data_IF_096324915292
#
_entry.id   IF_096324915292
#
_cell.length_a   1.000
_cell.length_b   1.000
_cell.length_c   1.000
_cell.angle_alpha   90.00
_cell.angle_beta   90.00
_cell.angle_gamma   90.00
#
_symmetry.space_group_name_H-M   'P 1'
#
loop_
_entity.id
_entity.type
_entity.pdbx_description
1 polymer ?
#
# COMPACT_ATOMS: atom_id res chain seq x y z
N UNK A 1 20.25 10.64 2.85
CA UNK A 1 19.72 10.91 1.92
C UNK A 1 18.01 9.88 2.01
N UNK A 2 17.14 10.03 1.70
CA UNK A 2 16.02 8.98 2.12
C UNK A 2 15.98 8.12 1.23
N UNK A 3 16.08 6.92 1.38
CA UNK A 3 15.87 5.16 0.79
C UNK A 3 14.89 5.32 0.57
N UNK A 4 14.11 5.12 1.27
CA UNK A 4 12.05 4.88 1.37
C UNK A 4 11.22 6.09 1.78
N UNK A 5 10.41 5.90 0.79
CA UNK A 5 9.05 6.97 0.63
C UNK A 5 7.97 6.07 1.42
N UNK A 6 7.07 6.06 2.52
CA UNK A 6 5.92 5.51 3.02
C UNK A 6 4.78 6.55 3.10
N UNK A 7 4.07 6.31 2.09
CA UNK A 7 3.13 7.27 2.14
C UNK A 7 1.68 6.19 3.26
N UNK A 8 1.39 6.65 3.79
CA UNK A 8 0.26 6.35 4.84
C UNK A 8 -1.24 7.29 4.42
N UNK A 9 -2.32 6.25 4.47
CA UNK A 9 -4.28 6.96 4.33
C UNK A 9 -4.42 7.59 5.28
N UNK A 10 -4.01 6.62 6.68
CA UNK A 10 -3.77 7.77 7.81
C UNK A 10 -2.94 7.89 8.94
N UNK A 11 -3.10 8.56 9.90
CA UNK A 11 -1.93 8.78 10.86
C UNK A 11 -1.44 7.82 11.57
N UNK A 12 -2.57 6.75 12.19
CA UNK A 12 -1.81 5.56 12.54
C UNK A 12 -1.27 4.89 11.77
N UNK A 13 -1.44 4.65 10.95
CA UNK A 13 -0.89 3.85 9.87
C UNK A 13 0.24 4.28 9.58
N UNK A 14 0.66 5.68 9.30
CA UNK A 14 2.10 6.26 8.89
C UNK A 14 2.48 6.21 10.62
N UNK A 15 2.23 6.26 12.01
CA UNK A 15 3.50 6.14 12.94
C UNK A 15 3.52 4.88 13.09
N UNK A 16 2.42 3.08 12.92
CA UNK A 16 2.68 2.00 13.06
C UNK A 16 3.61 1.96 11.99
N UNK A 17 3.87 1.93 10.90
CA UNK A 17 4.43 1.74 10.48
C UNK A 17 5.86 2.36 10.25
N UNK A 18 5.83 3.91 10.44
CA UNK A 18 7.47 4.22 11.21
C UNK A 18 7.87 3.69 11.94
N UNK A 19 7.64 3.57 13.10
CA UNK A 19 8.09 2.84 14.40
C UNK A 19 8.54 1.49 14.49
N UNK A 20 8.65 0.73 12.97
CA UNK A 20 9.00 -0.30 13.35
C UNK A 20 10.73 -0.32 12.02
N UNK A 21 10.64 0.89 11.51
CA UNK A 21 12.23 1.04 11.30
C UNK A 21 13.17 1.89 12.47
N UNK A 22 12.02 2.59 13.46
CA UNK A 22 12.95 3.88 14.35
C UNK A 22 13.18 2.24 15.43
N UNK A 23 12.90 1.37 15.71
CA UNK A 23 12.99 0.24 16.50
C UNK A 23 14.10 -0.72 16.16
N UNK A 24 13.89 -0.51 14.84
CA UNK A 24 15.69 -1.20 14.44
C UNK A 24 16.80 -0.42 14.07
N UNK A 25 16.65 0.78 14.68
CA UNK A 25 17.73 1.84 14.21
C UNK A 25 18.01 2.72 13.56
N UNK A 26 16.69 2.74 12.28
CA UNK A 26 17.02 3.45 11.00
C UNK A 26 16.05 4.70 11.21
N UNK A 27 16.55 5.99 10.95
CA UNK A 27 16.67 6.93 10.78
C UNK A 27 15.26 7.41 10.29
N UNK A 28 14.39 7.64 10.56
CA UNK A 28 12.92 7.65 10.37
C UNK A 28 12.23 9.32 10.65
N UNK A 29 11.70 9.87 9.58
CA UNK A 29 10.88 11.24 9.76
C UNK A 29 9.11 10.81 9.72
N UNK A 30 8.52 11.24 10.22
CA UNK A 30 7.27 11.29 10.33
C UNK A 30 6.36 12.47 9.96
N UNK A 31 5.72 13.21 8.50
CA UNK A 31 5.14 14.56 8.42
C UNK A 31 3.57 14.16 8.60
N UNK A 32 2.64 15.02 9.01
CA UNK A 32 1.64 15.22 8.69
C UNK A 32 1.07 15.51 7.55
N UNK A 33 1.46 16.04 6.75
CA UNK A 33 1.36 16.77 5.39
C UNK A 33 2.63 16.63 4.59
N UNK A 34 2.82 16.71 3.29
CA UNK A 34 3.65 16.70 2.65
C UNK A 34 5.11 17.90 2.73
N UNK A 35 6.16 17.72 2.30
CA UNK A 35 7.09 18.41 3.04
C UNK A 35 6.86 20.10 1.91
N UNK A 36 7.66 20.87 2.47
CA UNK A 36 7.19 22.32 1.87
C UNK A 36 8.52 22.25 1.44
N UNK A 37 9.55 21.87 1.62
CA UNK A 37 11.18 22.09 1.23
C UNK A 37 11.86 20.73 1.36
N UNK A 38 12.83 20.20 0.38
CA UNK A 38 13.80 19.23 1.07
C UNK A 38 14.27 19.46 2.02
N UNK A 39 14.67 20.66 2.40
CA UNK A 39 15.80 21.02 3.62
C UNK A 39 14.92 20.86 5.20
N UNK A 40 13.51 20.91 5.12
CA UNK A 40 12.58 20.05 5.74
C UNK A 40 12.67 18.93 6.36
N UNK A 41 13.30 18.24 5.73
CA UNK A 41 13.83 16.90 5.93
C UNK A 41 15.39 16.91 6.53
N UNK A 42 15.09 16.32 7.89
CA UNK A 42 16.99 15.49 8.80
C UNK A 42 17.56 14.95 7.17
N UNK A 43 19.06 15.43 7.37
CA UNK A 43 19.87 15.01 6.39
C UNK A 43 20.70 13.39 6.89
N UNK A 44 20.16 13.00 8.14
CA UNK A 44 20.28 11.63 8.06
C UNK A 44 18.82 10.74 8.44
N UNK A 45 17.98 11.24 7.77
CA UNK A 45 16.59 10.82 7.52
C UNK A 45 16.88 9.63 6.15
N UNK A 46 16.38 8.03 6.39
CA UNK A 46 16.84 7.38 5.56
C UNK A 46 15.31 6.82 5.68
N UNK A 47 14.09 6.77 6.07
CA UNK A 47 12.83 6.37 5.96
C UNK A 47 12.22 7.76 6.03
N UNK A 48 11.29 7.95 5.19
CA UNK A 48 10.45 9.03 5.21
C UNK A 48 8.85 8.59 5.13
N UNK A 49 8.13 9.13 6.14
CA UNK A 49 6.83 8.52 6.03
C UNK A 49 6.11 9.87 5.94
N UNK A 50 4.87 9.91 5.04
CA UNK A 50 3.77 10.84 5.06
C UNK A 50 2.18 10.43 5.14
N UNK A 51 1.71 10.95 5.96
CA UNK A 51 0.47 10.88 6.41
C UNK A 51 -0.47 11.44 5.08
N UNK A 52 -1.07 10.94 4.49
CA UNK A 52 -2.14 11.19 3.14
C UNK A 52 -3.33 12.18 3.75
N UNK A 53 -3.67 11.53 4.92
CA UNK A 53 -5.36 11.39 5.41
C UNK A 53 -6.37 11.36 4.04
N UNK A 54 -5.76 10.42 3.28
CA UNK A 54 -6.88 10.14 2.07
C UNK A 54 -7.59 8.95 2.42
N UNK A 55 -7.96 8.75 3.73
CA UNK A 55 -8.92 7.17 3.91
C UNK A 55 -10.52 8.12 3.86
N UNK A 56 -10.68 9.28 4.63
CA UNK A 56 -11.90 9.91 4.26
C UNK A 56 -12.27 10.54 3.02
N UNK A 57 -11.25 10.72 2.46
CA UNK A 57 -11.28 11.69 1.36
C UNK A 57 -12.38 10.81 -0.24
N UNK A 58 -12.89 11.96 -1.11
CA UNK A 58 -13.15 11.69 -2.25
C UNK A 58 -12.32 11.18 -3.09
N UNK A 59 -12.73 9.94 -3.98
CA UNK A 59 -11.67 9.39 -4.74
C UNK A 59 -10.68 9.78 -5.48
N UNK A 60 -11.43 10.54 -5.91
CA UNK A 60 -10.36 11.66 -6.91
C UNK A 60 -9.54 12.28 -6.33
N UNK A 61 -10.23 12.95 -5.17
CA UNK A 61 -9.01 13.51 -3.95
C UNK A 61 -7.66 12.87 -3.63
N UNK A 62 -8.09 12.19 -3.52
CA UNK A 62 -6.91 10.71 -2.70
C UNK A 62 -6.22 10.39 -4.08
N UNK A 63 -6.50 10.45 -4.86
CA UNK A 63 -5.76 10.34 -6.41
C UNK A 63 -4.73 11.25 -6.24
N UNK A 64 -5.31 12.55 -6.43
CA UNK A 64 -4.44 13.74 -6.76
C UNK A 64 -3.72 13.78 -5.62
N UNK A 65 -4.11 13.84 -4.80
CA UNK A 65 -2.75 13.62 -3.63
C UNK A 65 -1.81 12.68 -3.56
N UNK A 66 -2.15 11.26 -3.21
CA UNK A 66 -1.19 10.60 -3.76
C UNK A 66 -0.24 10.61 -4.40
N UNK A 67 -0.87 10.86 -5.91
CA UNK A 67 0.09 11.27 -6.84
C UNK A 67 0.98 12.13 -7.00
N UNK A 68 0.72 13.36 -6.79
CA UNK A 68 1.41 14.32 -6.29
C UNK A 68 2.45 14.05 -5.20
N UNK A 69 2.38 13.38 -4.14
CA UNK A 69 3.24 13.30 -3.13
C UNK A 69 4.13 12.24 -4.05
N UNK A 70 4.00 10.76 -4.84
CA UNK A 70 4.58 9.92 -5.42
C UNK A 70 5.06 11.14 -6.49
N UNK A 71 4.79 11.87 -7.58
CA UNK A 71 5.57 12.51 -7.54
C UNK A 71 6.57 13.52 -7.61
N UNK A 72 6.79 13.99 -6.58
CA UNK A 72 7.87 14.77 -5.89
C UNK A 72 8.41 13.41 -5.89
N UNK A 73 8.21 12.63 -5.22
CA UNK A 73 9.35 11.42 -4.00
C UNK A 73 10.05 11.38 -5.55
N UNK A 74 9.27 10.72 -6.83
CA UNK A 74 10.13 10.36 -8.21
C UNK A 74 11.11 11.88 -8.58
N UNK A 75 10.83 12.84 -8.44
CA UNK A 75 11.53 14.21 -8.95
C UNK A 75 12.51 14.61 -7.38
N UNK A 76 12.74 13.87 -6.76
CA UNK A 76 13.84 13.53 -5.92
C UNK A 76 14.22 12.51 -5.75
N UNK A 77 14.19 11.80 -7.05
CA UNK A 77 14.84 10.32 -7.13
C UNK A 77 14.95 10.03 -5.23
N UNK A 78 14.07 9.49 -4.54
CA UNK A 78 13.81 8.69 -4.10
C UNK A 78 13.55 7.15 -4.33
N UNK A 79 14.31 5.96 -4.17
CA UNK A 79 14.18 5.13 -4.67
C UNK A 79 13.19 3.89 -4.99
N UNK A 80 12.86 4.10 -3.48
CA UNK A 80 11.75 2.91 -3.30
C UNK A 80 10.54 3.92 -2.63
N UNK A 81 9.10 3.48 -2.98
CA UNK A 81 7.85 4.06 -2.56
C UNK A 81 7.14 2.59 -2.11
N UNK A 82 6.86 2.95 -0.85
CA UNK A 82 5.39 2.09 -0.12
C UNK A 82 4.33 2.79 0.43
N UNK A 83 3.34 2.09 -0.28
CA UNK A 83 1.91 2.88 -0.09
C UNK A 83 1.60 2.11 1.10
N UNK A 84 1.17 2.34 2.51
CA UNK A 84 0.74 1.74 3.35
C UNK A 84 -1.04 2.41 3.21
N UNK A 85 -1.62 1.10 3.28
CA UNK A 85 -3.14 0.68 3.20
C UNK A 85 -4.00 0.99 4.32
N UNK A 86 -4.90 0.92 4.73
CA UNK A 86 -5.81 0.11 6.17
C UNK A 86 -5.66 -1.24 5.77
N UNK A 87 -5.64 -2.19 6.46
CA UNK A 87 -5.54 -3.55 6.69
C UNK A 87 -6.84 -4.51 6.76
N UNK A 88 -7.92 -3.21 6.75
CA UNK A 88 -9.15 -4.10 6.93
C UNK A 88 -9.38 -3.63 5.09
N UNK A 89 -9.09 -2.77 4.58
CA UNK A 89 -9.24 -2.26 2.77
C UNK A 89 -10.13 -1.18 2.87
N UNK A 90 -10.74 -0.18 4.20
CA UNK A 90 -11.28 0.47 3.98
C UNK A 90 -10.68 2.08 2.96
N UNK A 91 -11.58 2.81 2.46
CA UNK A 91 -10.94 3.81 1.61
C UNK A 91 -10.53 3.67 0.41
N UNK A 92 -9.92 4.72 -0.06
CA UNK A 92 -9.31 4.47 -1.66
C UNK A 92 -8.21 3.94 -2.16
N UNK A 93 -8.39 2.06 -1.90
CA UNK A 93 -7.42 1.83 -2.53
C UNK A 93 -7.06 1.58 -3.67
N UNK A 94 -8.44 1.16 -5.03
CA UNK A 94 -8.10 1.14 -6.22
C UNK A 94 -7.13 2.72 -6.71
N UNK A 95 -7.60 3.51 -6.18
CA UNK A 95 -7.35 5.07 -6.40
C UNK A 95 -5.85 5.80 -6.44
N UNK A 96 -5.42 5.42 -5.06
CA UNK A 96 -4.59 5.50 -4.37
C UNK A 96 -3.80 4.66 -4.89
N UNK A 97 -3.78 3.32 -5.50
CA UNK A 97 -2.62 2.24 -6.15
C UNK A 97 -2.69 2.56 -7.55
N UNK A 98 -3.86 3.40 -7.97
CA UNK A 98 -3.22 4.09 -9.62
C UNK A 98 -2.70 5.20 -9.62
N UNK A 99 -2.79 6.29 -8.67
CA UNK A 99 -2.06 6.95 -8.04
C UNK A 99 -0.92 6.87 -8.19
N UNK A 100 -0.12 5.86 -7.05
CA UNK A 100 1.16 5.65 -7.33
C UNK A 100 1.70 5.13 -8.41
N UNK A 101 1.08 4.03 -9.51
CA UNK A 101 1.66 4.14 -10.89
C UNK A 101 1.83 5.25 -11.49
N UNK A 102 0.82 6.22 -11.69
CA UNK A 102 1.09 7.32 -12.89
C UNK A 102 1.77 8.38 -12.15
N UNK A 103 2.35 8.34 -10.97
CA UNK A 103 3.26 9.23 -9.91
C UNK A 103 4.43 9.05 -10.29
N UNK A 104 4.80 7.56 -10.33
CA UNK A 104 6.03 7.29 -10.13
C UNK A 104 6.71 6.78 -11.15
N UNK A 105 5.64 6.41 -12.55
CA UNK A 105 5.51 5.84 -13.91
C UNK A 105 6.55 4.43 -13.46
N UNK A 106 6.14 4.04 -12.83
CA UNK A 106 6.54 2.21 -12.95
C UNK A 106 5.42 1.39 -13.31
N UNK A 107 5.39 -0.07 -14.22
CA UNK A 107 4.83 -0.43 -15.07
C UNK A 107 3.50 -1.55 -14.04
N UNK A 108 4.03 -1.73 -12.88
CA UNK A 108 3.44 -2.72 -11.86
C UNK A 108 3.77 -1.95 -10.73
N UNK A 109 2.63 -2.08 -9.57
CA UNK A 109 2.41 -2.02 -8.40
C UNK A 109 1.63 -3.37 -7.48
N UNK A 110 2.89 -3.84 -6.48
CA UNK A 110 2.62 -5.16 -5.81
C UNK A 110 2.09 -4.94 -4.57
N UNK A 111 0.96 -5.86 -4.35
CA UNK A 111 0.13 -4.97 -3.50
C UNK A 111 0.02 -6.38 -2.43
N UNK A 112 0.23 -6.36 -1.37
CA UNK A 112 0.35 -7.71 -0.60
C UNK A 112 -0.71 -7.43 0.83
N UNK A 113 -1.92 -7.12 0.41
CA UNK A 113 -2.93 -6.56 1.57
C UNK A 113 -2.92 -7.34 3.19
N UNK A 114 -2.48 -8.59 3.36
CA UNK A 114 -2.06 -9.52 4.18
C UNK A 114 -1.63 -8.60 5.71
N UNK A 115 -2.02 -8.72 6.61
CA UNK A 115 -1.36 -8.80 8.02
C UNK A 115 -1.37 -10.01 8.91
N UNK A 116 -0.88 -10.74 8.77
CA UNK A 116 -0.91 -12.23 9.73
C UNK A 116 -0.85 -12.12 11.10
N UNK A 117 -0.06 -11.69 11.29
CA UNK A 117 -0.39 -11.15 13.11
C UNK A 117 -1.33 -10.50 13.97
N UNK A 118 -2.34 -10.39 13.45
CA UNK A 118 -3.77 -10.00 13.60
C UNK A 118 -4.55 -10.85 12.67
N UNK A 119 -4.57 -12.17 12.22
CA UNK A 119 -5.23 -12.69 11.37
C UNK A 119 -6.35 -12.12 10.38
N UNK A 120 -5.40 -11.24 9.31
CA UNK A 120 -5.58 -10.88 8.34
C UNK A 120 -5.12 -11.28 7.35
N UNK A 121 -5.51 -12.14 6.11
CA UNK A 121 -5.05 -12.97 5.20
C UNK A 121 -5.97 -13.15 3.87
N UNK A 122 -4.88 -12.88 2.78
CA UNK A 122 -5.70 -12.63 1.56
C UNK A 122 -5.36 -14.31 1.01
N UNK A 123 -6.07 -14.87 0.13
CA UNK A 123 -6.42 -15.96 -0.69
C UNK A 123 -7.03 -16.32 -1.68
N UNK A 124 -6.46 -16.73 -3.12
CA UNK A 124 -6.62 -16.67 -4.23
C UNK A 124 -8.02 -14.98 -4.74
N UNK A 125 -6.93 -14.02 -4.27
CA UNK A 125 -7.34 -12.56 -3.92
C UNK A 125 -8.77 -12.18 -3.08
N UNK A 126 -9.16 -12.89 -2.51
CA UNK A 126 -9.80 -12.75 -1.55
C UNK A 126 -9.67 -12.71 0.32
N UNK A 127 -9.84 -11.40 0.45
CA UNK A 127 -9.57 -11.13 2.11
C UNK A 127 -10.31 -11.67 3.01
N UNK A 128 -9.75 -12.24 4.41
CA UNK A 128 -10.19 -12.42 5.43
C UNK A 128 -9.73 -11.61 6.61
N UNK A 129 -10.93 -11.40 7.61
CA UNK A 129 -10.15 -11.40 9.04
C UNK A 129 -10.64 -12.12 9.75
N UNK A 130 -9.83 -12.82 10.95
CA UNK A 130 -10.28 -13.80 11.65
C UNK A 130 -10.74 -14.73 11.10
N UNK A 131 -10.51 -15.39 9.84
CA UNK A 131 -11.31 -16.31 9.31
C UNK A 131 -12.48 -16.25 8.78
N UNK A 132 -13.13 -15.38 8.78
CA UNK A 132 -14.44 -14.73 8.18
C UNK A 132 -13.99 -13.56 6.78
N UNK A 133 -14.86 -13.71 5.53
CA UNK A 133 -14.81 -12.88 4.88
C UNK A 133 -14.81 -11.23 5.19
N UNK A 134 -14.18 -10.37 4.73
CA UNK A 134 -14.00 -9.35 5.20
C UNK A 134 -15.31 -8.26 5.25
N UNK A 135 -16.34 -8.36 4.33
CA UNK A 135 -17.65 -8.15 4.31
C UNK A 135 -18.17 -8.56 5.23
N UNK A 136 -18.54 -9.54 6.15
CA UNK A 136 -19.15 -10.39 7.04
C UNK A 136 -18.25 -9.52 8.39
N UNK A 137 -17.12 -9.39 8.42
CA UNK A 137 -16.20 -8.90 9.77
C UNK A 137 -16.87 -7.83 10.00
N UNK A 138 -16.31 -7.32 11.30
CA UNK A 138 -16.83 -6.11 11.50
C UNK A 138 -16.36 -4.72 10.86
N UNK A 139 -15.76 -5.27 10.39
CA UNK A 139 -15.47 -3.98 9.11
C UNK A 139 -16.68 -3.82 7.92
N UNK A 140 -17.05 -4.76 7.58
CA UNK A 140 -18.58 -4.65 6.99
C UNK A 140 -19.34 -4.05 7.37
N UNK A 141 -19.89 -3.82 8.61
CA UNK A 141 -20.53 -3.68 9.33
C UNK A 141 -20.45 -1.90 10.10
N UNK A 142 -19.17 -1.55 9.24
CA UNK A 142 -18.34 0.22 10.27
C UNK A 142 -19.56 0.73 9.75
N UNK A 143 -20.22 1.69 10.77
CA UNK A 143 -21.11 2.72 10.82
C UNK A 143 -20.92 3.92 9.69
N UNK A 144 -19.27 4.18 8.53
CA UNK A 144 -18.73 4.59 8.39
C UNK A 144 -18.31 4.65 7.32
N UNK A 145 -17.66 3.51 7.03
CA UNK A 145 -16.87 3.40 6.00
C UNK A 145 -17.04 1.66 5.53
N UNK A 146 -18.20 1.05 5.74
CA UNK A 146 -18.03 0.01 5.63
C UNK A 146 -17.83 -1.00 3.96
N UNK A 147 -17.05 -1.71 4.20
CA UNK A 147 -16.11 -2.61 3.02
C UNK A 147 -17.76 -3.82 2.68
N UNK A 148 -17.98 -3.49 1.59
CA UNK A 148 -19.15 -4.11 1.22
C UNK A 148 -18.41 -5.72 0.06
N UNK A 149 -17.22 -5.80 0.15
CA UNK A 149 -16.81 -6.80 -0.67
C UNK A 149 -15.70 -7.32 -0.12
N UNK A 150 -15.13 -8.69 -0.10
CA UNK A 150 -13.77 -9.12 -0.23
C UNK A 150 -13.05 -9.34 -0.69
N UNK A 151 -13.48 -9.64 -2.38
CA UNK A 151 -12.78 -9.85 -3.69
C UNK A 151 -11.83 -9.03 -3.89
N UNK A 152 -10.63 -8.73 -3.59
CA UNK A 152 -9.88 -7.80 -3.80
C UNK A 152 -9.87 -6.40 -5.29
N UNK A 153 -9.66 -8.07 -6.48
CA UNK A 153 -9.89 -7.05 -7.71
C UNK A 153 -11.14 -6.20 -7.63
N UNK A 154 -12.57 -6.80 -6.90
CA UNK A 154 -13.33 -5.89 -7.73
C UNK A 154 -13.95 -4.39 -6.69
N UNK A 155 -12.96 -5.09 -5.50
CA UNK A 155 -12.57 -3.63 -4.45
C UNK A 155 -11.83 -2.50 -5.33
N UNK A 156 -10.60 -2.48 -5.65
CA UNK A 156 -10.08 -1.76 -6.93
C UNK A 156 -10.73 -1.70 -7.84
N UNK A 157 -11.79 -2.58 -8.78
CA UNK A 157 -12.68 -2.04 -9.82
C UNK A 157 -13.56 -1.03 -9.86
N UNK A 158 -13.89 -0.94 -8.05
CA UNK A 158 -14.59 0.34 -8.01
C UNK A 158 -14.17 1.64 -7.95
N UNK A 159 -13.33 1.87 -8.24
CA UNK A 159 -12.18 3.18 -8.26
C UNK A 159 -11.09 3.13 -9.65
N UNK A 160 -11.06 2.18 -9.94
CA UNK A 160 -9.76 2.64 -11.35
C UNK A 160 -10.23 1.20 -11.94
N UNK A 161 -9.95 1.43 -13.74
CA UNK A 161 -9.84 0.38 -14.71
C UNK A 161 -9.09 0.18 -14.89
N UNK A 162 -7.91 -0.16 -13.98
CA UNK A 162 -6.22 -0.95 -14.17
C UNK A 162 -6.66 -2.34 -13.86
N UNK A 163 -5.94 -3.29 -15.12
CA UNK A 163 -6.34 -4.72 -14.47
C UNK A 163 -5.37 -5.40 -13.41
N UNK A 164 -5.92 -6.11 -12.66
CA UNK A 164 -5.93 -6.96 -11.77
C UNK A 164 -4.91 -8.55 -11.92
N UNK A 165 -3.75 -8.57 -11.53
CA UNK A 165 -3.28 -10.09 -11.48
C UNK A 165 -3.61 -9.89 -9.78
N UNK A 166 -4.12 -11.96 -9.94
CA UNK A 166 -3.74 -12.18 -8.93
C UNK A 166 -2.89 -13.40 -8.47
N UNK A 167 -2.10 -13.44 -7.40
CA UNK A 167 -0.94 -14.41 -7.37
C UNK A 167 -0.74 -14.63 -6.23
N UNK A 168 -0.98 -16.37 -6.32
CA UNK A 168 -1.17 -17.16 -5.11
C UNK A 168 0.52 -17.42 -4.29
N UNK A 169 -0.26 -17.66 -3.52
CA UNK A 169 1.05 -18.28 -2.06
C UNK A 169 2.65 -18.80 -2.92
N UNK A 170 2.25 -19.65 -3.55
CA UNK A 170 3.30 -20.38 -4.43
C UNK A 170 3.26 -20.27 -5.45
N UNK A 171 3.12 -19.10 -6.68
CA UNK A 171 3.13 -19.21 -7.65
C UNK A 171 4.24 -17.62 -7.76
N UNK A 172 4.77 -17.89 -8.36
CA UNK A 172 6.27 -16.72 -8.93
C UNK A 172 5.58 -16.11 -10.05
N UNK A 173 6.06 -14.74 -9.50
CA UNK A 173 5.95 -13.67 -10.57
C UNK A 173 6.16 -13.26 -11.94
N UNK A 174 5.91 -14.52 -12.61
CA UNK A 174 6.81 -14.62 -13.67
C UNK A 174 5.70 -14.01 -14.99
N UNK A 175 3.99 -14.78 -14.91
CA UNK A 175 3.50 -14.37 -15.98
C UNK A 175 2.27 -13.67 -15.73
N UNK A 176 3.26 -12.51 -15.22
CA UNK A 176 2.02 -11.42 -15.09
C UNK A 176 2.20 -10.83 -16.55
N UNK A 177 0.59 -10.67 -17.25
CA UNK A 177 0.59 -9.83 -18.24
C UNK A 177 1.23 -8.29 -18.19
N UNK A 178 1.42 -7.87 -19.26
CA UNK A 178 1.77 -6.24 -19.36
C UNK A 178 0.92 -5.54 -18.92
N UNK A 179 -0.58 -5.75 -19.17
CA UNK A 179 -1.30 -5.08 -19.00
C UNK A 179 -2.40 -4.99 -17.85
N UNK A 180 -1.74 -6.03 -16.80
CA UNK A 180 -2.32 -6.12 -15.42
C UNK A 180 -0.87 -5.60 -14.63
N UNK A 181 -1.71 -4.19 -14.59
CA UNK A 181 -1.10 -3.26 -13.66
C UNK A 181 -0.60 -3.42 -12.00
N UNK A 182 -1.72 -3.75 -11.66
CA UNK A 182 -1.72 -3.94 -10.17
C UNK A 182 -1.76 -5.62 -9.79
N UNK A 183 -0.74 -6.33 -9.09
CA UNK A 183 -0.33 -7.48 -8.91
C UNK A 183 -0.68 -7.76 -7.69
N UNK A 184 -1.70 -8.13 -7.35
CA UNK A 184 -2.17 -8.95 -6.03
C UNK A 184 -1.81 -10.28 -5.12
N UNK A 185 -0.49 -10.14 -4.12
CA UNK A 185 -0.19 -11.36 -4.22
C UNK A 185 -1.03 -12.01 -2.96
N UNK A 186 -1.29 -13.50 -2.61
CA UNK A 186 -1.90 -13.77 -1.27
C UNK A 186 -0.89 -13.84 -0.01
N UNK A 187 -1.35 -13.39 0.84
CA UNK A 187 -0.28 -13.69 2.35
C UNK A 187 -1.34 -14.24 2.91
N UNK A 188 -1.19 -15.86 4.09
CA UNK A 188 -1.58 -16.23 4.88
C UNK A 188 -0.72 -16.25 5.79
N UNK A 189 0.48 -16.01 5.64
CA UNK A 189 1.78 -16.25 6.68
C UNK A 189 2.69 -15.14 6.59
N UNK A 190 3.62 -14.78 7.70
CA UNK A 190 4.45 -13.84 7.95
C UNK A 190 5.27 -13.72 7.09
N UNK A 191 5.73 -15.59 6.57
CA UNK A 191 7.11 -16.52 5.28
C UNK A 191 6.78 -15.95 3.86
N UNK A 192 4.97 -15.95 3.98
CA UNK A 192 4.64 -15.27 2.55
C UNK A 192 4.92 -14.01 1.69
N UNK A 193 5.17 -13.32 2.96
CA UNK A 193 5.75 -11.47 2.79
C UNK A 193 7.17 -11.46 2.28
N UNK A 194 7.86 -12.10 3.16
CA UNK A 194 9.25 -12.43 3.44
C UNK A 194 9.70 -13.38 2.01
N UNK A 195 9.09 -14.69 1.33
CA UNK A 195 9.35 -15.06 0.12
C UNK A 195 8.95 -13.97 -1.17
N UNK A 196 7.81 -13.07 -0.37
CA UNK A 196 7.22 -12.15 -1.97
C UNK A 196 8.19 -11.30 -2.47
N UNK A 197 8.81 -10.57 -1.17
CA UNK A 197 9.34 -10.02 -1.34
C UNK A 197 10.96 -9.92 -1.34
N UNK A 198 11.62 -11.53 -1.05
CA UNK A 198 13.13 -11.65 -1.73
C UNK A 198 12.95 -11.41 -3.44
N UNK A 199 11.59 -12.26 -4.02
CA UNK A 199 11.52 -12.67 -5.43
C UNK A 199 10.97 -10.91 -6.25
N UNK A 200 10.69 -10.21 -5.51
CA UNK A 200 10.88 -8.76 -5.90
C UNK A 200 12.01 -7.79 -6.02
N UNK A 201 13.37 -8.42 -4.68
CA UNK A 201 14.84 -8.12 -4.94
C UNK A 201 15.49 -8.54 -6.16
N UNK A 202 15.36 -9.68 -6.55
CA UNK A 202 16.12 -10.42 -7.51
C UNK A 202 15.16 -10.05 -9.20
N UNK A 203 14.08 -9.02 -9.09
CA UNK A 203 13.57 -8.84 -10.59
C UNK A 203 14.16 -7.15 -11.22
N UNK A 204 14.74 -6.52 -10.20
CA UNK A 204 15.02 -5.11 -9.68
C UNK A 204 17.02 -5.14 -10.09
#
# INVERSE_FOLDING_TARGET
MVKLLIIADDFTGALDTGIQFVNKGIATQVFTKMPEAIGDIDETTEVLVIDSETRPMPAAKAYDAVKNITGWAKAIKIPVIFKKTDSALRGNIGSELQAVLDGSRHDKVYFLPGYPKIDRCTVNGTHYIQGQLLEKSVFGQDPFEPVKMSYIPDIIAQQTSLKCACVKRNEALNDIKSDERIVICDVEKHKDIEERFDQLLEKD
#
